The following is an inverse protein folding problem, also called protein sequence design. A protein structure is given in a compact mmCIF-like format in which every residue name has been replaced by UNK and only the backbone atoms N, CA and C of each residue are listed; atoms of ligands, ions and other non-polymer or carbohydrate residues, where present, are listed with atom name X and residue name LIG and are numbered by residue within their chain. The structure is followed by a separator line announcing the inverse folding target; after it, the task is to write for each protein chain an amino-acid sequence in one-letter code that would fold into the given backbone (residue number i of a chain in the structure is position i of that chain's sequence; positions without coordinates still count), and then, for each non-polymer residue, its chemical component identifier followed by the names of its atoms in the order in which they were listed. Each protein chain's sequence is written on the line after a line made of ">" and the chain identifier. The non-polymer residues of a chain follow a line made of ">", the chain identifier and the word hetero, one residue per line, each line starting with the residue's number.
data_IF_777834055695
#
_entry.id   IF_777834055695
#
_cell.length_a   1.000
_cell.length_b   1.000
_cell.length_c   1.000
_cell.angle_alpha   90.00
_cell.angle_beta   90.00
_cell.angle_gamma   90.00
#
_symmetry.space_group_name_H-M   'P 1'
#
loop_
_entity.id
_entity.type
_entity.pdbx_description
1 polymer ?
#
# COMPACT_ATOMS: atom_id res chain seq x y z
N UNK A 1 -30.24 22.84 -17.83
CA UNK A 1 -29.34 21.87 -17.81
C UNK A 1 -29.27 21.05 -16.50
N UNK A 2 -30.12 20.17 -16.75
CA UNK A 2 -29.66 18.75 -15.38
C UNK A 2 -28.15 18.44 -15.19
N UNK A 3 -27.35 18.42 -14.28
CA UNK A 3 -26.16 18.13 -13.63
C UNK A 3 -26.14 16.83 -13.62
N UNK A 4 -25.63 16.03 -14.68
CA UNK A 4 -25.41 14.76 -14.04
C UNK A 4 -24.07 14.47 -13.22
N UNK A 5 -24.62 14.06 -12.02
CA UNK A 5 -23.60 13.58 -10.93
C UNK A 5 -22.56 12.32 -11.22
N UNK A 6 -21.39 12.03 -11.35
CA UNK A 6 -20.95 11.10 -11.62
C UNK A 6 -19.85 10.79 -10.32
N UNK A 7 -19.83 9.79 -9.43
CA UNK A 7 -19.53 9.28 -8.28
C UNK A 7 -18.66 7.78 -9.15
N UNK A 8 -17.14 8.27 -9.03
CA UNK A 8 -16.48 7.06 -9.49
C UNK A 8 -16.31 6.95 -7.87
N UNK A 9 -15.67 5.15 -7.74
CA UNK A 9 -14.80 5.18 -6.47
C UNK A 9 -13.40 4.52 -6.75
N UNK A 10 -12.69 4.06 -5.99
CA UNK A 10 -11.44 3.85 -6.46
C UNK A 10 -11.06 3.06 -5.21
N UNK A 11 -10.01 1.63 -5.17
CA UNK A 11 -9.43 0.77 -4.40
C UNK A 11 -7.75 0.90 -4.87
N UNK A 12 -7.15 0.92 -3.48
CA UNK A 12 -6.03 0.99 -3.04
C UNK A 12 -5.84 0.38 -2.08
N UNK A 13 -4.33 -0.84 -2.42
CA UNK A 13 -4.52 -2.09 -1.79
C UNK A 13 -2.89 -1.31 -0.98
N UNK A 14 -3.01 -2.29 -0.26
CA UNK A 14 -2.01 -1.57 1.13
C UNK A 14 -0.98 -3.13 1.17
N UNK A 15 -0.07 -2.95 1.16
CA UNK A 15 1.10 -4.05 1.58
C UNK A 15 1.16 -4.95 2.55
N UNK A 16 1.49 -3.57 3.46
CA UNK A 16 1.96 -3.50 4.66
C UNK A 16 1.23 -4.05 5.67
N UNK A 17 0.16 -4.68 5.44
CA UNK A 17 -1.03 -4.88 7.04
C UNK A 17 -0.60 -6.72 5.83
N UNK A 18 -0.83 -7.31 4.78
CA UNK A 18 0.10 -8.40 4.14
C UNK A 18 0.81 -8.96 4.39
N UNK A 19 2.49 -8.35 4.47
CA UNK A 19 3.00 -8.76 4.54
C UNK A 19 3.34 -9.14 6.31
N UNK A 20 2.73 -8.07 7.31
CA UNK A 20 2.71 -8.30 8.78
C UNK A 20 2.03 -9.93 8.61
N UNK A 21 1.01 -10.25 7.94
CA UNK A 21 0.18 -11.36 8.61
C UNK A 21 0.96 -12.44 8.22
N UNK A 22 1.70 -12.58 7.11
CA UNK A 22 2.45 -13.24 6.39
C UNK A 22 3.52 -13.82 7.74
N UNK A 23 4.51 -12.75 8.19
CA UNK A 23 4.86 -12.58 8.90
C UNK A 23 4.70 -13.46 10.39
N UNK A 24 3.46 -12.74 10.77
CA UNK A 24 3.25 -13.28 11.90
C UNK A 24 2.02 -15.03 11.44
N UNK A 25 2.24 -15.57 10.29
CA UNK A 25 1.58 -17.01 10.23
C UNK A 25 2.76 -18.07 10.10
N UNK A 26 3.67 -17.24 9.71
CA UNK A 26 5.13 -18.06 9.84
C UNK A 26 5.95 -18.25 11.09
N UNK A 27 5.57 -17.13 11.57
CA UNK A 27 6.51 -16.90 13.42
C UNK A 27 5.90 -17.97 13.85
N UNK A 28 4.47 -17.91 14.14
CA UNK A 28 3.08 -18.68 14.89
C UNK A 28 2.61 -19.53 13.96
N UNK A 29 2.83 -20.57 13.27
CA UNK A 29 2.27 -21.91 12.82
C UNK A 29 0.56 -21.60 13.02
N UNK A 30 -0.49 -21.36 12.05
CA UNK A 30 -1.84 -21.30 12.21
C UNK A 30 -2.44 -22.75 12.83
N UNK A 31 -3.12 -22.82 13.73
CA UNK A 31 -3.53 -21.17 14.45
C UNK A 31 -2.30 -21.37 15.51
N UNK A 32 -1.85 -19.87 15.72
CA UNK A 32 -1.09 -19.49 16.50
C UNK A 32 -0.84 -20.31 18.20
N UNK A 33 0.00 -20.76 18.27
CA UNK A 33 0.26 -21.68 19.36
C UNK A 33 0.46 -20.42 20.54
N UNK A 34 -0.55 -19.64 20.36
CA UNK A 34 -0.78 -19.03 21.88
C UNK A 34 -1.40 -19.90 22.50
N UNK A 35 -0.73 -20.28 23.93
CA UNK A 35 -0.76 -21.17 25.22
C UNK A 35 -2.77 -21.61 25.00
N UNK A 36 -2.96 -22.47 24.36
CA UNK A 36 -4.89 -22.29 23.89
C UNK A 36 -4.83 -23.63 24.58
N UNK A 37 -5.77 -23.55 25.97
CA UNK A 37 -6.45 -24.55 26.15
C UNK A 37 -7.45 -25.28 25.11
N UNK A 38 -7.12 -26.41 25.07
CA UNK A 38 -7.60 -27.39 23.84
C UNK A 38 -9.46 -26.82 23.56
N UNK A 39 -9.45 -26.72 22.46
CA UNK A 39 -10.44 -27.29 21.35
C UNK A 39 -9.74 -27.79 20.09
N UNK A 40 -9.54 -28.55 19.92
CA UNK A 40 -9.74 -29.55 18.78
C UNK A 40 -10.79 -29.25 17.37
N UNK A 41 -10.52 -29.32 16.44
CA UNK A 41 -11.35 -29.42 15.33
C UNK A 41 -10.76 -28.99 14.00
N UNK A 42 -10.52 -29.90 12.78
CA UNK A 42 -9.78 -30.45 11.84
C UNK A 42 -9.12 -29.40 10.50
N UNK A 43 -8.49 -29.65 9.96
CA UNK A 43 -7.76 -28.52 8.86
C UNK A 43 -8.86 -28.74 7.31
N UNK A 44 -9.09 -27.62 6.78
CA UNK A 44 -9.31 -27.74 5.22
C UNK A 44 -8.30 -26.94 4.53
N UNK A 45 -7.18 -27.43 3.55
CA UNK A 45 -6.26 -26.72 2.53
C UNK A 45 -7.00 -26.76 1.60
N UNK A 46 -6.39 -25.40 1.42
CA UNK A 46 -5.89 -24.65 -0.02
C UNK A 46 -7.21 -24.00 -0.87
N UNK A 47 -7.34 -23.21 -1.88
CA UNK A 47 -5.90 -22.95 -2.72
C UNK A 47 -6.01 -21.69 -3.27
N UNK A 48 -4.95 -20.58 -3.38
CA UNK A 48 -4.59 -19.85 -4.53
C UNK A 48 -4.57 -18.43 -4.07
N UNK A 49 -4.04 -17.85 -3.84
CA UNK A 49 -4.26 -16.45 -3.94
C UNK A 49 -4.83 -15.98 -5.30
N UNK A 50 -5.88 -15.60 -5.71
CA UNK A 50 -6.44 -14.60 -6.98
C UNK A 50 -6.45 -13.48 -6.11
N UNK A 51 -6.14 -12.43 -6.91
CA UNK A 51 -6.19 -11.21 -6.95
C UNK A 51 -8.02 -10.62 -6.81
N UNK A 52 -8.36 -10.37 -5.65
CA UNK A 52 -10.28 -10.12 -6.13
C UNK A 52 -10.23 -9.91 -6.90
N UNK A 53 -11.34 -10.26 -7.42
CA UNK A 53 -12.29 -9.96 -7.99
C UNK A 53 -12.80 -8.77 -7.72
N UNK A 54 -12.96 -7.48 -8.45
CA UNK A 54 -14.13 -6.55 -8.56
C UNK A 54 -14.88 -6.77 -7.98
N UNK A 55 -15.58 -7.41 -8.19
CA UNK A 55 -17.37 -8.21 -7.56
C UNK A 55 -17.51 -8.16 -6.78
N UNK A 56 -16.26 -8.54 -5.76
CA UNK A 56 -16.25 -9.37 -4.57
C UNK A 56 -15.75 -8.21 -3.48
N UNK A 57 -15.07 -7.16 -4.04
CA UNK A 57 -14.71 -6.36 -3.52
C UNK A 57 -16.17 -5.01 -3.38
N UNK A 58 -16.61 -5.62 -4.54
CA UNK A 58 -17.79 -4.43 -4.40
C UNK A 58 -19.44 -5.38 -4.33
N UNK A 59 -19.12 -5.96 -3.10
CA UNK A 59 -20.34 -6.98 -2.40
C UNK A 59 -21.26 -5.89 -1.69
N UNK A 60 -20.67 -5.16 -1.03
CA UNK A 60 -20.79 -4.13 -0.01
C UNK A 60 -22.04 -2.77 -0.51
N UNK A 61 -22.35 -3.32 -1.64
CA UNK A 61 -23.57 -1.97 -2.64
C UNK A 61 -24.46 -1.58 -1.57
N UNK A 62 -24.76 -2.03 -0.34
CA UNK A 62 -26.05 -2.11 0.55
C UNK A 62 -25.79 -0.70 1.24
N UNK A 63 -25.12 0.26 1.60
CA UNK A 63 -24.39 1.50 1.68
C UNK A 63 -25.30 2.80 1.31
N UNK A 64 -26.48 2.81 0.49
CA UNK A 64 -26.93 3.56 -0.04
C UNK A 64 -25.96 4.66 -1.20
N UNK A 65 -25.14 4.59 -1.25
CA UNK A 65 -24.06 5.39 -2.41
C UNK A 65 -24.28 5.62 -3.23
N UNK A 66 -24.36 6.97 -3.91
CA UNK A 66 -24.98 7.14 -5.43
C UNK A 66 -23.23 6.68 -6.23
N UNK A 67 -22.63 5.61 -6.00
CA UNK A 67 -21.69 5.36 -6.79
C UNK A 67 -22.15 5.06 -8.23
N UNK A 68 -21.74 5.28 -9.33
CA UNK A 68 -21.11 4.76 -10.63
C UNK A 68 -19.99 3.48 -10.46
N UNK A 69 -20.43 2.25 -10.36
CA UNK A 69 -19.64 0.52 -10.06
C UNK A 69 -19.05 0.76 -11.48
N UNK A 70 -19.68 1.01 -12.48
CA UNK A 70 -18.64 0.67 -13.72
C UNK A 70 -17.55 1.83 -14.06
N UNK A 71 -17.29 2.85 -13.42
CA UNK A 71 -15.87 3.14 -13.03
C UNK A 71 -15.21 3.17 -12.29
N UNK A 72 -15.09 1.52 -11.67
CA UNK A 72 -14.52 1.15 -10.22
C UNK A 72 -13.17 0.96 -10.89
N UNK A 73 -12.22 1.12 -10.47
CA UNK A 73 -10.94 0.43 -10.89
C UNK A 73 -10.06 0.17 -9.46
N UNK A 74 -9.12 -0.67 -9.51
CA UNK A 74 -8.01 -1.40 -8.90
C UNK A 74 -6.35 -0.43 -9.31
N UNK A 75 -5.80 -0.07 -8.71
CA UNK A 75 -4.55 0.67 -8.43
C UNK A 75 -3.06 0.19 -8.76
N UNK A 76 -3.49 -1.42 -8.41
CA UNK A 76 -2.43 -2.25 -8.55
C UNK A 76 -1.94 -2.83 -9.89
N UNK A 77 -0.83 -3.36 -10.01
CA UNK A 77 -0.04 -4.36 -11.33
C UNK A 77 -1.22 -5.21 -11.94
N UNK A 78 -2.25 -5.81 -11.41
CA UNK A 78 -3.10 -6.56 -11.48
C UNK A 78 -4.46 -6.02 -12.85
N UNK A 79 -3.89 -4.56 -12.61
CA UNK A 79 -5.12 -3.67 -13.80
C UNK A 79 -3.89 -3.18 -14.86
N UNK A 80 -3.94 -3.66 -16.14
CA UNK A 80 -3.58 -3.29 -17.47
C UNK A 80 -3.41 -2.12 -17.89
N UNK A 81 -4.55 -1.85 -17.93
CA UNK A 81 -5.25 -0.11 -18.17
C UNK A 81 -4.64 0.91 -17.28
N UNK A 82 -4.83 0.56 -16.21
CA UNK A 82 -4.40 1.51 -15.13
C UNK A 82 -2.72 2.11 -15.33
N UNK A 83 -2.25 0.58 -15.29
CA UNK A 83 -0.31 0.84 -15.24
C UNK A 83 -0.12 1.35 -16.54
N UNK A 84 -0.72 1.36 -17.87
CA UNK A 84 -0.57 1.89 -18.96
C UNK A 84 -0.87 3.74 -18.52
N UNK A 85 -1.55 3.69 -18.04
CA UNK A 85 -1.75 5.61 -17.87
C UNK A 85 -0.78 5.92 -16.92
N UNK A 86 -0.36 5.18 -16.09
CA UNK A 86 0.66 5.07 -15.37
C UNK A 86 1.85 5.67 -15.96
N UNK A 87 2.03 4.74 -16.83
CA UNK A 87 3.57 4.98 -17.64
C UNK A 87 3.22 6.00 -17.92
N UNK A 88 2.43 6.27 -19.01
CA UNK A 88 1.90 7.25 -19.80
C UNK A 88 2.55 9.13 -18.76
N UNK A 89 2.27 9.17 -18.07
CA UNK A 89 2.03 9.83 -17.20
C UNK A 89 3.37 10.21 -16.51
N UNK A 90 4.19 9.20 -16.34
CA UNK A 90 5.59 9.30 -15.66
C UNK A 90 6.31 9.81 -16.85
N UNK A 91 6.39 8.85 -18.45
CA UNK A 91 7.04 9.78 -19.48
C UNK A 91 6.47 10.92 -20.04
N UNK A 92 5.46 11.52 -19.97
CA UNK A 92 5.20 13.38 -19.61
C UNK A 92 5.43 13.65 -18.84
N UNK A 93 5.88 13.25 -17.18
CA UNK A 93 6.65 13.98 -16.00
C UNK A 93 7.84 14.08 -16.29
N UNK A 94 8.30 12.89 -16.95
CA UNK A 94 9.70 13.06 -17.37
C UNK A 94 10.26 13.86 -18.42
N UNK A 95 9.59 13.85 -19.39
CA UNK A 95 9.97 14.74 -20.45
C UNK A 95 9.53 16.48 -20.01
N UNK A 96 9.15 16.95 -19.09
CA UNK A 96 8.51 17.88 -18.42
C UNK A 96 9.57 18.17 -17.61
N UNK A 97 10.67 17.49 -17.09
CA UNK A 97 11.72 17.88 -16.31
C UNK A 97 11.36 17.71 -14.73
N UNK A 98 10.00 17.16 -14.41
CA UNK A 98 9.52 17.17 -13.20
C UNK A 98 9.81 16.02 -12.34
N UNK A 99 10.49 15.07 -13.05
CA UNK A 99 11.31 13.46 -12.35
C UNK A 99 12.66 13.71 -13.03
N UNK A 100 13.78 13.94 -11.49
CA UNK A 100 14.92 14.10 -11.84
C UNK A 100 15.33 12.56 -10.82
N UNK A 101 16.62 11.82 -11.26
CA UNK A 101 17.36 10.77 -10.50
C UNK A 101 18.50 11.89 -9.94
N UNK A 102 18.55 12.00 -8.35
CA UNK A 102 19.49 12.43 -7.86
C UNK A 102 19.72 11.73 -6.39
N UNK A 103 20.60 12.16 -5.71
CA UNK A 103 20.86 11.65 -4.41
C UNK A 103 20.08 12.73 -3.51
N UNK A 104 19.39 12.44 -2.88
CA UNK A 104 18.60 13.46 -1.65
C UNK A 104 18.57 12.98 -0.63
N UNK A 105 18.52 13.51 0.91
CA UNK A 105 18.37 13.08 1.58
C UNK A 105 16.38 13.24 2.31
N UNK A 106 16.35 11.72 2.57
CA UNK A 106 15.27 11.49 3.12
C UNK A 106 14.69 10.25 4.10
N UNK A 107 13.91 10.76 4.91
CA UNK A 107 13.73 9.61 5.95
C UNK A 107 13.57 7.98 5.21
N UNK A 108 14.33 7.47 6.08
CA UNK A 108 14.69 5.56 5.10
C UNK A 108 14.36 4.75 6.64
N UNK A 109 13.39 3.64 5.77
CA UNK A 109 13.64 2.77 7.32
C UNK A 109 14.52 1.50 6.74
N UNK A 110 15.35 1.27 7.54
CA UNK A 110 15.53 -0.03 7.18
C UNK A 110 15.55 -1.26 7.21
N UNK A 111 14.65 -1.25 7.80
CA UNK A 111 13.73 -2.50 7.43
C UNK A 111 13.25 -2.74 5.88
N UNK A 112 12.52 -1.74 5.43
CA UNK A 112 12.10 -2.10 4.06
C UNK A 112 13.09 -1.34 3.27
N UNK A 113 14.12 -1.24 3.66
CA UNK A 113 14.99 -1.10 2.11
C UNK A 113 14.90 -0.29 1.20
N UNK A 114 13.86 1.19 1.97
CA UNK A 114 12.95 2.17 0.75
C UNK A 114 12.93 3.41 1.91
N UNK A 115 12.51 4.46 1.27
CA UNK A 115 12.51 5.64 1.64
C UNK A 115 11.15 5.58 2.04
N UNK A 116 10.78 5.81 3.21
CA UNK A 116 9.24 6.61 4.26
C UNK A 116 8.97 7.47 4.12
N UNK A 117 7.59 7.68 2.81
CA UNK A 117 6.88 8.53 2.86
C UNK A 117 5.82 8.09 3.90
N UNK A 118 4.91 9.91 4.22
CA UNK A 118 4.28 9.83 5.30
C UNK A 118 3.28 8.70 4.94
N UNK A 119 2.48 8.09 3.92
CA UNK A 119 1.36 7.48 4.29
C UNK A 119 2.24 5.63 4.62
N UNK A 120 3.60 5.45 4.60
CA UNK A 120 3.86 4.32 5.20
C UNK A 120 4.67 4.26 6.71
N UNK A 121 4.09 5.65 7.49
CA UNK A 121 4.65 5.97 8.29
C UNK A 121 3.46 5.80 9.59
N UNK A 122 3.34 5.33 10.63
CA UNK A 122 3.34 4.74 11.90
C UNK A 122 2.44 6.03 12.85
N UNK A 123 4.09 6.75 13.02
CA UNK A 123 4.09 8.33 13.64
C UNK A 123 5.19 8.92 12.87
N UNK A 124 5.10 10.38 13.58
CA UNK A 124 5.70 11.21 13.02
C UNK A 124 5.17 11.51 11.72
N UNK A 125 3.84 11.76 11.19
CA UNK A 125 3.57 12.37 9.86
C UNK A 125 3.93 13.55 10.02
N UNK A 126 4.61 14.11 8.17
CA UNK A 126 4.66 15.38 8.29
C UNK A 126 6.81 15.80 8.48
N UNK A 127 6.85 14.91 9.74
CA UNK A 127 8.52 14.80 10.36
C UNK A 127 9.66 14.73 8.71
N UNK A 128 10.23 15.99 8.06
CA UNK A 128 11.57 15.91 7.82
C UNK A 128 12.95 15.36 8.02
N UNK A 129 13.68 15.75 7.05
CA UNK A 129 15.34 15.48 8.01
C UNK A 129 15.43 16.90 7.91
N UNK A 130 16.06 16.94 9.31
CA UNK A 130 16.71 17.84 10.51
C UNK A 130 18.53 18.15 9.71
N UNK A 131 18.57 19.32 9.65
CA UNK A 131 20.38 19.40 8.75
C UNK A 131 21.47 20.01 10.62
N UNK A 132 22.23 18.95 10.66
CA UNK A 132 23.01 19.35 11.79
C UNK A 132 24.65 19.55 11.40
N UNK A 133 25.27 20.60 11.49
CA UNK A 133 26.76 20.64 11.54
C UNK A 133 27.36 19.58 12.51
N UNK A 134 28.62 18.94 12.10
CA UNK A 134 29.15 18.19 12.98
C UNK A 134 30.86 18.44 12.46
N UNK A 135 31.09 19.27 14.14
CA UNK A 135 31.98 19.62 14.57
C UNK A 135 32.61 18.47 14.65
N UNK A 136 34.62 18.30 14.02
CA UNK A 136 35.16 17.37 14.86
C UNK A 136 36.04 17.48 15.70
N UNK A 137 36.44 17.69 16.44
CA UNK A 137 37.75 18.06 17.63
C UNK A 137 38.44 16.87 17.52
N UNK A 138 39.84 17.44 17.84
CA UNK A 138 41.27 16.54 17.64
C UNK A 138 41.44 16.63 19.10
N UNK A 139 41.59 15.41 19.45
CA UNK A 139 42.05 15.28 21.26
C UNK A 139 43.59 15.19 21.26
N UNK A 140 44.32 15.93 21.75
CA UNK A 140 45.79 15.49 22.09
C UNK A 140 46.12 14.37 22.88
#
# INVERSE_FOLDING_TARGET
>A
MPVSILVPMCWYADKTFADKLKKETEDFSYPPRILFVRFTEEEEESPKEQVPSIDEITKDKSKGKKVDWRCSFITTDGNPYYDSFVRRQFGKLYAAKKVDFAKRYTVYSSKDVQPCINHNRSTGEGVGPQQYILIQLQTD
#
